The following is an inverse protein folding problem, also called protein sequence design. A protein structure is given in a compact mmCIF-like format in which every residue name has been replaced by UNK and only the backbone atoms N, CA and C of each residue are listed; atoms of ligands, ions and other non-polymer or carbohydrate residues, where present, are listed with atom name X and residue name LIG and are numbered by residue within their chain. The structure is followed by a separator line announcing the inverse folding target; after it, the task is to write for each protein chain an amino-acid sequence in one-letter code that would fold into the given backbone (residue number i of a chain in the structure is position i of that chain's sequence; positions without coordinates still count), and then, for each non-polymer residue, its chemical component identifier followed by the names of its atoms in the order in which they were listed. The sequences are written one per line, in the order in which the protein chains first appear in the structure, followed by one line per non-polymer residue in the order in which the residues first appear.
data_IF_941214901168
#
_entry.id   IF_941214901168
#
_cell.length_a   1.000
_cell.length_b   1.000
_cell.length_c   1.000
_cell.angle_alpha   90.00
_cell.angle_beta   90.00
_cell.angle_gamma   90.00
#
_symmetry.space_group_name_H-M   'P 1'
#
loop_
_entity.id
_entity.type
_entity.pdbx_description
1 polymer ?
#
# COMPACT_ATOMS: atom_id res chain seq x y z
N UNK A 1 16.62 52.06 22.93
CA UNK A 1 16.08 50.57 22.32
C UNK A 1 14.78 51.12 21.56
N UNK A 2 14.78 50.79 20.21
CA UNK A 2 13.34 51.09 19.81
C UNK A 2 12.72 50.18 20.35
N UNK A 3 11.40 50.20 20.91
CA UNK A 3 9.96 49.44 21.60
C UNK A 3 8.86 50.10 20.54
N UNK A 4 7.65 49.02 20.36
CA UNK A 4 6.89 49.10 19.84
C UNK A 4 6.58 49.39 18.56
N UNK A 5 7.17 48.63 17.24
CA UNK A 5 6.83 48.13 16.03
C UNK A 5 5.72 47.25 16.29
N UNK A 6 4.75 47.46 15.36
CA UNK A 6 3.64 46.46 15.38
C UNK A 6 4.59 45.36 14.45
N UNK A 7 3.95 43.87 14.46
CA UNK A 7 5.06 43.43 13.78
C UNK A 7 4.25 43.30 11.95
N UNK A 8 6.02 43.61 11.33
CA UNK A 8 5.90 43.88 9.86
C UNK A 8 5.79 42.50 9.08
N UNK A 9 4.99 42.27 8.70
CA UNK A 9 4.86 40.95 7.33
C UNK A 9 4.85 41.61 6.23
N UNK A 10 6.07 41.49 5.75
CA UNK A 10 6.46 41.51 4.11
C UNK A 10 5.73 40.18 3.31
N UNK A 11 5.18 40.75 2.57
CA UNK A 11 4.35 40.03 1.51
C UNK A 11 5.11 40.05 0.34
N UNK A 12 6.15 39.36 0.19
CA UNK A 12 7.32 39.58 -0.68
C UNK A 12 6.46 38.17 -1.61
N UNK A 13 6.31 38.60 -3.38
CA UNK A 13 5.75 37.24 -4.49
C UNK A 13 7.24 36.64 -4.83
N UNK A 14 7.55 35.83 -3.77
CA UNK A 14 8.75 34.89 -4.46
C UNK A 14 8.18 33.97 -5.09
N UNK A 15 8.14 33.82 -6.45
CA UNK A 15 8.37 32.75 -6.93
C UNK A 15 9.01 31.18 -5.88
N UNK A 16 8.03 30.68 -5.40
CA UNK A 16 7.97 29.42 -5.31
C UNK A 16 8.87 28.24 -6.10
N UNK A 17 9.58 27.53 -5.36
CA UNK A 17 10.32 26.55 -6.06
C UNK A 17 9.72 25.60 -6.75
N UNK A 18 9.78 25.05 -8.10
CA UNK A 18 9.66 24.25 -8.37
C UNK A 18 10.00 22.72 -7.72
N UNK A 19 9.32 22.71 -7.06
CA UNK A 19 8.76 21.00 -6.14
C UNK A 19 7.92 20.23 -7.19
N UNK A 20 7.87 19.07 -7.65
CA UNK A 20 6.95 18.95 -8.15
C UNK A 20 5.45 18.08 -7.12
N UNK A 21 6.08 17.78 -6.00
CA UNK A 21 4.99 17.43 -4.81
C UNK A 21 4.55 18.60 -4.30
N UNK A 22 4.41 19.82 -4.67
CA UNK A 22 4.20 21.01 -3.90
C UNK A 22 3.20 21.20 -4.61
N UNK A 23 1.57 21.67 -3.82
CA UNK A 23 0.45 21.53 -4.67
C UNK A 23 -0.16 22.96 -4.20
N UNK A 24 -1.25 23.56 -4.09
CA UNK A 24 -2.06 24.27 -3.92
C UNK A 24 -2.25 24.07 -2.21
N UNK A 25 -2.72 23.03 -2.10
CA UNK A 25 -3.17 22.59 -1.20
C UNK A 25 -2.54 22.34 -0.24
N UNK A 26 -0.88 21.81 -0.79
CA UNK A 26 0.30 21.50 0.44
C UNK A 26 0.53 23.23 0.91
N UNK A 27 0.77 23.72 -0.10
CA UNK A 27 1.27 25.43 -0.11
C UNK A 27 0.30 26.15 1.21
N UNK A 28 -1.10 26.01 1.14
CA UNK A 28 -2.12 26.89 1.95
C UNK A 28 -2.96 25.70 3.15
N UNK A 29 -1.67 24.65 3.45
CA UNK A 29 -2.18 23.42 4.65
C UNK A 29 -3.56 23.24 4.54
N UNK A 30 -4.49 23.55 3.39
CA UNK A 30 -5.77 22.91 3.37
C UNK A 30 -5.77 21.12 2.90
N UNK A 31 -4.66 20.87 2.32
CA UNK A 31 -3.95 19.58 2.32
C UNK A 31 -4.66 18.96 3.43
N UNK A 32 -3.47 19.65 4.39
CA UNK A 32 -2.94 18.57 6.15
C UNK A 32 -4.71 18.89 6.37
N UNK A 33 -5.39 19.50 6.90
CA UNK A 33 -7.01 19.77 7.21
C UNK A 33 -7.51 18.47 6.46
N UNK A 34 -7.39 18.23 5.17
CA UNK A 34 -8.14 17.28 4.53
C UNK A 34 -7.52 15.56 4.89
N UNK A 35 -6.27 15.41 4.83
CA UNK A 35 -5.64 14.25 5.53
C UNK A 35 -6.42 14.11 7.06
N UNK A 36 -6.30 15.34 7.76
CA UNK A 36 -7.18 14.82 9.59
C UNK A 36 -8.57 14.24 8.94
N UNK A 37 -9.34 15.14 8.50
CA UNK A 37 -10.97 14.90 8.34
C UNK A 37 -10.78 13.73 7.11
N UNK A 38 -10.04 12.96 6.62
CA UNK A 38 -10.33 11.37 6.09
C UNK A 38 -9.72 10.50 6.56
N UNK A 39 -8.78 10.93 7.78
CA UNK A 39 -8.71 9.96 8.85
C UNK A 39 -9.67 9.66 9.91
N UNK A 40 -10.42 10.73 10.58
CA UNK A 40 -11.08 10.94 11.08
C UNK A 40 -12.39 10.32 10.72
N UNK A 41 -13.12 11.02 9.83
CA UNK A 41 -14.64 11.25 9.63
C UNK A 41 -14.95 10.32 8.11
N UNK A 42 -13.74 9.47 7.69
CA UNK A 42 -14.24 8.68 6.09
C UNK A 42 -14.39 7.25 6.64
N UNK A 43 -15.49 6.82 5.77
CA UNK A 43 -15.66 5.42 5.91
C UNK A 43 -14.97 4.74 4.71
N UNK A 44 -14.30 3.32 5.34
CA UNK A 44 -13.92 2.44 4.46
C UNK A 44 -14.95 1.72 3.72
N UNK A 45 -14.06 1.54 2.61
CA UNK A 45 -14.97 0.32 1.67
C UNK A 45 -13.67 -0.79 0.87
N UNK A 46 -14.64 -1.90 1.31
CA UNK A 46 -14.14 -2.87 0.59
C UNK A 46 -13.52 -2.52 -1.17
N UNK A 47 -12.37 -2.97 -1.08
CA UNK A 47 -11.77 -2.87 -2.84
C UNK A 47 -12.41 -4.02 -3.40
N UNK A 48 -12.76 -5.36 -2.84
CA UNK A 48 -13.74 -6.75 -3.64
C UNK A 48 -14.75 -6.72 -3.65
N UNK A 49 -15.75 -5.76 -2.73
CA UNK A 49 -16.89 -6.10 -2.41
C UNK A 49 -17.50 -4.86 -2.88
N UNK A 50 -17.11 -3.62 -2.58
CA UNK A 50 -17.45 -1.85 -3.01
C UNK A 50 -18.79 -2.02 -1.24
N UNK A 51 -18.70 -2.75 -0.35
CA UNK A 51 -19.32 -2.40 0.82
C UNK A 51 -18.72 -2.00 1.65
N UNK A 52 -19.60 -1.37 2.65
CA UNK A 52 -18.73 -0.74 3.56
C UNK A 52 -17.89 -1.66 5.15
N UNK A 53 -17.16 -1.72 5.36
CA UNK A 53 -16.26 -2.12 6.22
C UNK A 53 -16.61 -1.71 7.76
N UNK A 54 -17.08 -2.52 8.20
CA UNK A 54 -16.97 -2.56 9.60
C UNK A 54 -15.97 -2.56 10.30
N UNK A 55 -15.98 -1.69 11.94
CA UNK A 55 -15.61 -2.01 13.13
C UNK A 55 -16.15 -2.12 13.93
N UNK A 56 -16.21 -2.80 15.79
CA UNK A 56 -16.51 -2.30 16.84
C UNK A 56 -15.78 -1.99 18.17
N UNK A 57 -16.17 -1.14 19.00
CA UNK A 57 -15.24 -0.89 20.47
C UNK A 57 -15.57 -2.27 20.96
N UNK A 58 -14.86 -2.46 21.92
CA UNK A 58 -14.92 -3.26 23.00
C UNK A 58 -16.48 -3.10 23.76
N UNK A 59 -16.70 -1.69 24.03
CA UNK A 59 -18.16 -1.68 24.51
C UNK A 59 -19.33 -1.90 23.58
N UNK A 60 -19.04 -1.58 22.00
CA UNK A 60 -19.64 -1.58 21.37
C UNK A 60 -20.00 -3.14 20.96
N UNK A 61 -19.43 -3.81 20.79
CA UNK A 61 -19.53 -5.76 20.80
C UNK A 61 -20.15 -6.07 22.27
N UNK A 62 -20.43 -5.72 23.08
CA UNK A 62 -20.73 -6.18 24.33
C UNK A 62 -22.34 -5.79 24.33
N UNK A 63 -22.11 -4.31 24.17
CA UNK A 63 -23.56 -4.00 23.85
C UNK A 63 -24.69 -4.70 22.84
N UNK A 64 -24.00 -5.34 21.67
CA UNK A 64 -24.59 -5.55 20.66
C UNK A 64 -24.86 -7.36 21.09
N UNK A 65 -23.93 -7.93 22.18
CA UNK A 65 -24.49 -9.03 22.26
C UNK A 65 -25.31 -9.09 23.29
N UNK A 66 -25.07 -7.98 24.65
CA UNK A 66 -26.35 -8.06 25.12
C UNK A 66 -28.00 -7.79 24.68
N UNK A 67 -28.17 -7.02 23.67
CA UNK A 67 -28.91 -6.85 23.19
C UNK A 67 -29.57 -7.59 22.39
N UNK A 68 -28.82 -7.79 21.07
CA UNK A 68 -29.16 -9.25 20.06
C UNK A 68 -29.53 -10.42 20.85
N UNK A 69 -28.66 -11.03 21.82
CA UNK A 69 -28.75 -12.28 22.18
C UNK A 69 -28.93 -12.70 23.56
N UNK A 70 -30.01 -11.62 23.69
CA UNK A 70 -30.89 -11.36 25.14
C UNK A 70 -31.39 -12.69 25.48
N UNK A 71 -31.31 -13.95 26.34
CA UNK A 71 -31.94 -14.75 26.87
C UNK A 71 -32.27 -16.19 26.22
N UNK A 72 -30.61 -16.33 25.01
CA UNK A 72 -30.33 -16.85 24.15
C UNK A 72 -28.83 -17.70 24.64
N UNK A 73 -28.78 -19.04 24.45
CA UNK A 73 -28.02 -19.84 24.97
C UNK A 73 -26.76 -19.34 23.11
N UNK A 74 -25.66 -18.46 23.52
CA UNK A 74 -24.74 -18.15 22.73
C UNK A 74 -23.06 -18.83 23.07
N UNK A 75 -22.17 -19.77 22.13
CA UNK A 75 -21.19 -19.67 22.30
C UNK A 75 -20.14 -18.43 21.76
N UNK A 76 -18.93 -17.76 22.88
CA UNK A 76 -18.50 -16.79 22.31
C UNK A 76 -16.99 -17.06 22.08
N UNK A 77 -16.71 -17.09 20.69
CA UNK A 77 -16.02 -17.63 19.49
C UNK A 77 -14.38 -16.67 20.21
N UNK A 78 -13.19 -17.19 19.79
CA UNK A 78 -12.16 -16.42 19.37
C UNK A 78 -11.35 -17.01 18.19
N UNK A 79 -10.83 -16.58 16.71
CA UNK A 79 -10.96 -17.55 15.84
C UNK A 79 -9.12 -16.89 15.78
N UNK A 80 -8.77 -18.04 15.88
CA UNK A 80 -7.26 -18.53 16.43
C UNK A 80 -7.02 -18.46 14.63
N UNK A 81 -7.28 -18.86 13.71
CA UNK A 81 -6.63 -19.33 12.49
C UNK A 81 -8.05 -19.49 11.38
N UNK A 82 -7.41 -18.44 10.22
CA UNK A 82 -8.92 -18.48 8.79
C UNK A 82 -8.17 -18.97 7.89
N UNK A 83 -8.57 -20.08 7.33
CA UNK A 83 -8.18 -20.46 5.93
C UNK A 83 -6.67 -20.78 5.14
N UNK A 84 -6.02 -21.24 6.47
CA UNK A 84 -4.71 -21.49 6.01
C UNK A 84 -4.28 -22.70 6.74
N UNK A 85 -3.66 -23.20 5.66
CA UNK A 85 -3.19 -24.74 5.97
C UNK A 85 -1.81 -25.04 6.59
N UNK A 86 -2.23 -25.88 7.64
CA UNK A 86 -1.29 -26.27 7.87
C UNK A 86 -2.10 -27.70 9.73
N UNK A 87 -0.89 -28.39 10.04
CA UNK A 87 -1.47 -29.73 11.02
C UNK A 87 -2.08 -29.11 12.67
N UNK A 88 -1.19 -27.46 13.21
CA UNK A 88 -1.53 -26.79 14.43
C UNK A 88 -1.86 -27.97 15.46
N UNK A 89 -0.99 -28.84 15.74
CA UNK A 89 -0.57 -29.95 16.60
C UNK A 89 -0.10 -29.16 17.93
N UNK A 90 0.99 -28.16 17.85
CA UNK A 90 1.45 -27.19 18.92
C UNK A 90 0.31 -26.09 19.54
N UNK A 91 -0.59 -25.86 18.78
CA UNK A 91 -1.91 -24.98 19.09
C UNK A 91 -2.58 -25.84 19.61
N UNK A 92 -3.27 -26.73 19.56
CA UNK A 92 -3.91 -27.23 20.51
C UNK A 92 -3.26 -27.62 21.92
N UNK A 93 -2.16 -28.20 21.67
CA UNK A 93 -1.41 -28.54 22.87
C UNK A 93 -1.12 -27.16 23.92
N UNK A 94 -0.89 -25.81 23.39
CA UNK A 94 -1.26 -24.46 23.93
C UNK A 94 -2.21 -24.56 24.78
N UNK A 95 -3.22 -24.70 23.71
CA UNK A 95 -4.54 -24.35 24.24
C UNK A 95 -5.11 -25.53 25.79
N UNK A 96 -4.15 -25.96 25.38
CA UNK A 96 -4.77 -27.49 26.53
C UNK A 96 -4.07 -27.03 27.74
N UNK A 97 -2.67 -26.95 27.70
CA UNK A 97 -2.03 -26.46 28.82
C UNK A 97 -2.52 -24.88 29.23
N UNK A 98 -3.28 -23.99 28.63
CA UNK A 98 -4.11 -23.25 29.06
C UNK A 98 -5.65 -23.23 29.66
N UNK A 99 -6.02 -24.62 30.14
CA UNK A 99 -7.40 -25.22 30.45
C UNK A 99 -7.79 -25.09 29.48
N UNK A 100 -8.03 -24.83 28.10
CA UNK A 100 -9.35 -24.53 27.05
C UNK A 100 -10.06 -25.91 27.25
N UNK A 101 -10.75 -26.05 26.98
CA UNK A 101 -12.07 -27.34 26.77
C UNK A 101 -12.64 -28.10 25.25
N UNK A 102 -13.30 -26.52 24.82
CA UNK A 102 -13.52 -26.50 23.48
C UNK A 102 -13.17 -26.19 22.38
N UNK A 103 -12.90 -26.30 21.17
CA UNK A 103 -12.50 -25.46 20.07
C UNK A 103 -13.90 -25.93 18.95
N UNK A 104 -14.23 -24.93 17.82
CA UNK A 104 -14.74 -25.40 16.55
C UNK A 104 -13.54 -25.21 15.78
N UNK A 105 -13.70 -26.21 14.92
CA UNK A 105 -13.09 -26.41 13.51
C UNK A 105 -13.52 -26.52 12.70
N UNK A 106 -13.24 -26.10 11.16
CA UNK A 106 -13.75 -26.37 9.99
C UNK A 106 -15.87 -26.29 10.12
N UNK A 107 -16.19 -25.85 10.96
CA UNK A 107 -17.71 -25.89 11.38
C UNK A 107 -18.29 -26.10 12.65
N UNK A 108 -17.19 -27.34 13.37
CA UNK A 108 -17.85 -28.69 14.19
C UNK A 108 -17.21 -28.30 15.34
N UNK A 109 -17.97 -28.31 16.64
CA UNK A 109 -17.44 -28.01 18.23
C UNK A 109 -16.73 -29.25 18.77
N UNK A 110 -15.51 -29.38 18.58
CA UNK A 110 -14.96 -30.65 19.40
C UNK A 110 -14.33 -30.38 20.81
N UNK A 111 -14.56 -31.19 21.43
CA UNK A 111 -13.43 -31.30 22.91
C UNK A 111 -12.30 -31.90 22.69
N UNK A 112 -11.28 -30.31 22.83
CA UNK A 112 -9.60 -30.22 22.45
C UNK A 112 -8.75 -31.13 23.34
N UNK A 113 -9.91 -32.79 23.88
CA UNK A 113 -8.49 -33.51 24.46
C UNK A 113 -9.11 -34.47 22.90
N UNK A 114 -9.92 -34.53 22.19
CA UNK A 114 -9.79 -35.61 21.56
C UNK A 114 -9.14 -35.36 19.76
N UNK A 115 -9.16 -33.93 19.42
CA UNK A 115 -8.21 -33.04 18.45
C UNK A 115 -6.62 -33.31 18.55
N UNK A 116 -6.07 -34.14 17.90
CA UNK A 116 -4.82 -34.16 17.96
C UNK A 116 -3.56 -33.39 16.98
N UNK A 117 -4.26 -33.54 15.79
CA UNK A 117 -3.84 -32.63 14.33
C UNK A 117 -4.58 -32.62 13.65
N UNK A 118 -4.53 -31.39 12.24
CA UNK A 118 -5.39 -31.71 11.56
C UNK A 118 -4.61 -31.55 10.04
N UNK A 119 -5.31 -31.55 8.65
CA UNK A 119 -4.31 -31.76 7.55
C UNK A 119 -3.48 -31.00 7.33
N UNK A 120 -2.66 -31.21 6.93
CA UNK A 120 -1.32 -30.25 6.61
C UNK A 120 -1.45 -29.78 5.24
N UNK A 121 -2.34 -30.31 4.60
CA UNK A 121 -2.52 -29.46 3.10
C UNK A 121 -3.58 -28.58 3.00
N UNK A 122 -5.01 -28.95 3.98
CA UNK A 122 -6.48 -28.45 3.66
C UNK A 122 -6.64 -27.08 4.20
N UNK A 123 -6.89 -25.97 3.61
CA UNK A 123 -7.07 -25.01 4.89
C UNK A 123 -7.95 -25.12 5.83
N UNK A 124 -8.05 -24.36 7.13
CA UNK A 124 -8.70 -25.04 8.03
C UNK A 124 -9.06 -23.53 8.40
N UNK A 125 -10.34 -23.92 9.85
CA UNK A 125 -10.88 -22.46 9.93
C UNK A 125 -10.53 -23.17 11.57
N UNK A 126 -10.17 -22.28 12.32
CA UNK A 126 -10.32 -22.80 14.13
C UNK A 126 -10.23 -21.83 15.13
N UNK A 127 -11.51 -21.73 15.57
CA UNK A 127 -12.06 -20.70 17.09
C UNK A 127 -12.05 -21.43 18.14
N UNK A 128 -11.52 -20.61 19.25
CA UNK A 128 -11.31 -21.57 20.57
C UNK A 128 -12.67 -20.98 21.15
N UNK A 129 -13.44 -21.66 21.82
CA UNK A 129 -14.23 -21.57 22.68
C UNK A 129 -14.21 -20.92 23.75
N UNK A 130 -14.35 -19.61 24.01
CA UNK A 130 -14.11 -19.03 25.35
C UNK A 130 -14.70 -19.06 26.36
N UNK A 131 -16.26 -18.92 26.46
CA UNK A 131 -17.09 -19.34 26.94
C UNK A 131 -18.38 -19.30 26.33
N UNK A 132 -19.24 -20.03 27.38
CA UNK A 132 -20.49 -20.03 27.07
C UNK A 132 -21.56 -18.99 27.88
N UNK A 133 -22.06 -18.25 26.69
CA UNK A 133 -22.63 -17.26 27.85
C UNK A 133 -24.40 -17.49 27.11
N UNK A 134 -25.31 -16.74 28.33
CA UNK A 134 -26.72 -16.57 28.19
C UNK A 134 -26.85 -15.08 28.52
N UNK A 135 -26.83 -14.07 28.10
CA UNK A 135 -27.23 -12.75 28.56
C UNK A 135 -28.43 -12.34 28.60
N UNK A 136 -28.37 -12.16 29.97
CA UNK A 136 -29.46 -11.92 30.83
C UNK A 136 -29.34 -10.83 31.92
N UNK A 137 -30.37 -10.15 32.41
CA UNK A 137 -30.21 -8.93 33.26
C UNK A 137 -29.23 -8.96 34.66
N UNK A 138 -28.17 -8.09 34.54
CA UNK A 138 -27.32 -8.32 35.56
C UNK A 138 -26.15 -9.18 35.45
N UNK A 139 -25.57 -9.96 34.27
CA UNK A 139 -24.72 -10.38 33.79
C UNK A 139 -23.51 -9.22 33.07
N UNK A 140 -23.33 -7.99 32.72
CA UNK A 140 -23.09 -7.48 32.10
C UNK A 140 -21.55 -7.17 32.35
N UNK A 141 -21.30 -7.48 33.41
CA UNK A 141 -19.63 -7.54 34.19
C UNK A 141 -19.00 -8.79 33.71
N UNK A 142 -19.28 -9.85 33.84
CA UNK A 142 -19.38 -11.45 33.10
C UNK A 142 -19.14 -11.25 31.80
N UNK A 143 -19.69 -11.14 31.18
CA UNK A 143 -20.15 -10.87 29.59
C UNK A 143 -18.75 -10.02 29.35
N UNK A 144 -18.27 -8.64 29.84
CA UNK A 144 -17.73 -7.71 29.61
C UNK A 144 -16.13 -8.65 29.75
N UNK A 145 -16.32 -8.90 30.47
CA UNK A 145 -14.71 -9.69 30.89
C UNK A 145 -14.23 -11.15 30.06
N UNK A 146 -15.69 -11.87 29.73
CA UNK A 146 -15.34 -12.80 28.44
C UNK A 146 -14.98 -12.64 27.21
N UNK A 147 -15.61 -11.33 27.02
CA UNK A 147 -15.95 -10.26 25.46
C UNK A 147 -14.36 -10.12 25.38
N UNK A 148 -13.68 -9.54 26.28
CA UNK A 148 -12.17 -8.82 26.66
C UNK A 148 -11.08 -9.99 26.24
N UNK A 149 -11.50 -10.97 27.04
CA UNK A 149 -10.58 -12.19 26.82
C UNK A 149 -10.58 -12.56 25.31
N UNK A 150 -11.89 -13.08 24.69
CA UNK A 150 -11.91 -13.40 23.47
C UNK A 150 -11.26 -12.75 22.73
N UNK A 151 -11.55 -11.55 22.42
CA UNK A 151 -11.01 -9.98 21.63
C UNK A 151 -9.29 -9.98 22.02
N UNK A 152 -9.14 -10.68 22.98
CA UNK A 152 -7.28 -10.48 23.17
C UNK A 152 -6.66 -11.50 22.46
N UNK A 153 -7.30 -12.80 22.63
CA UNK A 153 -7.09 -14.30 22.31
C UNK A 153 -7.12 -13.95 20.71
N UNK A 154 -7.91 -13.12 20.19
CA UNK A 154 -8.52 -13.37 18.48
C UNK A 154 -7.91 -11.99 18.24
N UNK A 155 -6.59 -11.72 18.90
CA UNK A 155 -5.86 -9.86 18.15
C UNK A 155 -6.73 -9.24 18.04
N UNK A 156 -7.85 -9.24 18.67
CA UNK A 156 -8.97 -7.99 17.84
C UNK A 156 -10.26 -8.43 17.29
N UNK A 157 -9.81 -9.76 17.37
CA UNK A 157 -11.28 -10.17 16.66
C UNK A 157 -12.25 -11.52 17.20
N UNK A 158 -13.60 -11.71 17.57
CA UNK A 158 -14.36 -12.21 18.32
C UNK A 158 -15.49 -13.03 17.25
N UNK A 159 -15.58 -13.44 17.59
CA UNK A 159 -17.32 -14.43 17.19
C UNK A 159 -18.15 -14.93 17.34
N UNK A 160 -19.58 -14.75 17.87
CA UNK A 160 -20.52 -15.11 18.34
C UNK A 160 -21.40 -16.35 17.35
N UNK A 161 -21.65 -17.50 18.62
CA UNK A 161 -22.61 -18.76 17.54
C UNK A 161 -23.66 -18.75 18.28
N UNK A 162 -25.01 -18.11 17.93
CA UNK A 162 -26.53 -18.88 18.42
C UNK A 162 -26.50 -20.64 18.44
N UNK A 163 -26.50 -20.48 19.92
CA UNK A 163 -26.75 -22.45 19.98
C UNK A 163 -28.27 -22.74 19.54
N UNK A 164 -29.18 -21.84 19.47
CA UNK A 164 -30.86 -22.11 18.85
C UNK A 164 -30.96 -22.17 17.89
N UNK A 165 -30.41 -21.23 16.84
CA UNK A 165 -30.56 -21.05 15.69
C UNK A 165 -29.03 -21.04 14.69
N UNK A 166 -28.33 -21.73 15.27
CA UNK A 166 -26.79 -22.03 14.84
C UNK A 166 -25.75 -20.99 13.92
N UNK A 167 -26.40 -19.46 13.74
CA UNK A 167 -26.21 -18.38 13.33
C UNK A 167 -24.54 -18.11 13.91
N UNK A 168 -23.68 -17.68 12.90
CA UNK A 168 -22.72 -16.97 13.69
C UNK A 168 -22.46 -15.74 13.10
N UNK A 169 -22.13 -14.78 13.82
CA UNK A 169 -21.85 -13.60 13.47
C UNK A 169 -20.11 -13.13 14.33
N UNK A 170 -19.52 -12.90 13.23
CA UNK A 170 -17.99 -11.62 13.40
C UNK A 170 -18.30 -10.65 14.13
N UNK A 171 -17.18 -10.29 15.06
CA UNK A 171 -16.98 -8.83 15.48
C UNK A 171 -15.54 -8.74 15.44
N UNK A 172 -15.31 -7.12 14.84
CA UNK A 172 -13.62 -6.92 14.93
C UNK A 172 -13.30 -5.95 15.30
N UNK A 173 -12.68 -5.60 16.13
CA UNK A 173 -11.99 -4.63 16.08
C UNK A 173 -11.40 -3.43 15.04
N UNK A 174 -10.78 -4.24 14.15
CA UNK A 174 -9.95 -3.75 13.22
C UNK A 174 -11.28 -3.55 11.43
N UNK A 175 -11.05 -2.91 10.69
CA UNK A 175 -11.67 -2.66 9.39
C UNK A 175 -11.84 -4.07 9.00
N UNK A 176 -12.75 -4.52 8.76
CA UNK A 176 -12.84 -5.61 8.57
C UNK A 176 -14.30 -6.02 7.05
N UNK A 177 -14.04 -6.35 5.70
CA UNK A 177 -15.16 -6.40 5.19
C UNK A 177 -16.31 -7.74 5.61
N UNK A 178 -17.22 -7.91 6.01
CA UNK A 178 -18.18 -8.98 6.05
C UNK A 178 -18.14 -10.04 5.79
N UNK A 179 -18.05 -9.85 4.09
CA UNK A 179 -18.16 -10.85 3.09
C UNK A 179 -16.81 -11.86 2.79
N UNK A 180 -15.89 -11.05 2.52
CA UNK A 180 -14.42 -11.10 2.21
C UNK A 180 -13.31 -11.80 3.09
N UNK A 181 -13.96 -11.09 4.09
CA UNK A 181 -12.62 -10.92 5.50
C UNK A 181 -11.56 -10.38 5.50
N UNK A 182 -11.23 -9.43 3.76
CA UNK A 182 -10.23 -8.41 3.90
C UNK A 182 -10.31 -7.80 4.88
N UNK A 183 -8.63 -7.53 5.79
CA UNK A 183 -8.91 -6.20 6.97
C UNK A 183 -8.10 -5.12 5.83
N UNK A 184 -8.30 -3.94 6.64
CA UNK A 184 -7.67 -2.92 6.03
C UNK A 184 -7.28 -2.53 7.80
N UNK A 185 -6.04 -1.28 7.65
CA UNK A 185 -5.76 -1.01 9.10
C UNK A 185 -6.18 0.54 8.92
N UNK A 186 -6.73 0.96 10.34
CA UNK A 186 -7.13 2.40 10.59
C UNK A 186 -6.42 3.08 9.92
N UNK A 187 -6.91 4.16 9.29
CA UNK A 187 -6.37 5.28 8.68
C UNK A 187 -5.50 5.82 9.68
N UNK A 188 -4.51 6.65 8.92
CA UNK A 188 -3.91 7.60 10.06
C UNK A 188 -3.83 8.97 9.01
N UNK A 189 -3.53 10.44 9.80
CA UNK A 189 -2.89 11.61 8.32
C UNK A 189 -2.24 11.11 7.64
N UNK A 190 -1.15 10.65 7.93
CA UNK A 190 0.30 9.90 6.80
C UNK A 190 -0.50 8.96 5.75
N UNK A 191 -1.40 8.29 5.92
CA UNK A 191 -1.88 7.50 4.99
C UNK A 191 -2.94 8.10 3.92
N UNK A 192 -2.93 9.20 4.25
CA UNK A 192 -3.72 10.33 3.04
C UNK A 192 -2.50 11.32 2.21
N UNK A 193 -1.13 11.43 2.70
CA UNK A 193 -0.15 11.63 2.21
C UNK A 193 0.82 11.19 1.25
N UNK A 194 0.49 11.72 0.27
CA UNK A 194 1.39 11.68 -1.24
C UNK A 194 2.93 11.73 -1.18
N UNK A 195 3.21 12.49 0.63
CA UNK A 195 4.63 12.93 0.83
C UNK A 195 5.08 11.67 1.24
N UNK A 196 4.03 10.93 1.75
CA UNK A 196 4.87 9.64 2.63
C UNK A 196 4.57 8.21 2.13
N UNK A 197 5.98 7.40 2.36
CA UNK A 197 5.74 6.25 1.76
C UNK A 197 4.15 5.49 2.18
N UNK A 198 3.87 5.85 3.54
CA UNK A 198 2.13 4.94 3.55
C UNK A 198 1.25 5.59 2.97
N UNK A 199 1.24 6.77 2.69
CA UNK A 199 0.25 6.96 1.56
C UNK A 199 0.56 7.53 0.25
N UNK A 200 1.89 7.33 -0.92
CA UNK A 200 2.25 7.72 -1.70
C UNK A 200 1.98 6.19 -2.72
N UNK A 201 1.18 6.84 -3.77
CA UNK A 201 0.99 5.40 -4.99
C UNK A 201 2.86 4.79 -5.16
N UNK A 202 2.92 3.60 -4.84
CA UNK A 202 4.21 2.88 -5.22
C UNK A 202 4.65 3.07 -6.45
N UNK A 203 3.86 3.61 -7.09
CA UNK A 203 4.07 3.41 -8.82
C UNK A 203 5.52 5.05 -9.17
N UNK A 204 4.55 5.86 -8.97
CA UNK A 204 4.81 7.25 -9.42
C UNK A 204 5.53 7.76 -8.19
N UNK A 205 5.18 7.45 -7.21
CA UNK A 205 5.82 7.89 -5.63
C UNK A 205 5.21 8.71 -5.06
N UNK A 206 3.95 9.27 -5.39
CA UNK A 206 3.64 10.49 -5.10
C UNK A 206 3.89 11.48 -5.80
N UNK A 207 4.07 11.69 -7.29
CA UNK A 207 3.99 12.47 -8.32
C UNK A 207 2.97 12.80 -8.87
N UNK A 208 2.22 11.21 -9.46
CA UNK A 208 0.82 11.73 -9.85
C UNK A 208 1.32 11.29 -11.48
N UNK A 209 2.62 11.72 -12.20
CA UNK A 209 2.67 11.42 -13.34
C UNK A 209 3.71 10.64 -13.04
N UNK A 210 3.71 9.99 -14.46
CA UNK A 210 5.43 9.15 -14.71
C UNK A 210 5.96 9.65 -15.87
N UNK A 211 7.10 9.90 -16.51
CA UNK A 211 8.21 9.57 -17.52
C UNK A 211 7.57 9.07 -18.33
N UNK A 212 6.43 8.44 -19.19
CA UNK A 212 6.54 7.61 -20.39
C UNK A 212 7.36 7.50 -21.73
N UNK A 213 8.39 6.65 -21.60
CA UNK A 213 9.53 6.72 -22.35
C UNK A 213 9.08 5.65 -23.14
N UNK A 214 7.71 6.13 -24.11
CA UNK A 214 8.04 5.17 -25.28
C UNK A 214 9.35 5.08 -26.30
N UNK A 215 9.72 3.62 -26.04
CA UNK A 215 10.76 3.79 -27.37
C UNK A 215 10.59 4.03 -28.28
N UNK A 216 8.81 4.06 -28.85
CA UNK A 216 8.84 4.33 -30.57
C UNK A 216 8.70 5.61 -30.63
N UNK A 217 8.44 6.36 -29.46
CA UNK A 217 8.47 8.02 -29.50
C UNK A 217 9.51 8.60 -29.69
N UNK A 218 10.68 7.48 -29.11
CA UNK A 218 12.74 8.16 -29.12
C UNK A 218 13.12 8.01 -30.26
N UNK A 219 12.59 6.33 -30.66
CA UNK A 219 13.17 6.14 -32.27
C UNK A 219 12.49 5.60 -32.78
N UNK A 220 11.53 6.58 -33.76
CA UNK A 220 10.13 6.04 -34.12
C UNK A 220 10.58 5.28 -35.82
N UNK A 221 12.10 5.35 -36.02
CA UNK A 221 12.54 4.82 -37.43
C UNK A 221 14.04 4.36 -36.63
N UNK A 222 14.22 3.02 -36.81
CA UNK A 222 15.12 2.39 -36.22
C UNK A 222 16.17 1.62 -37.27
N UNK A 223 15.97 1.77 -38.88
CA UNK A 223 16.79 2.13 -39.81
C UNK A 223 17.54 3.26 -40.13
N UNK A 224 17.30 4.28 -39.54
CA UNK A 224 18.23 5.27 -39.16
C UNK A 224 19.79 4.98 -37.93
N UNK A 225 20.49 5.91 -38.59
CA UNK A 225 21.44 5.58 -37.64
C UNK A 225 21.22 6.56 -35.80
N UNK A 226 22.34 6.90 -35.07
CA UNK A 226 22.84 7.62 -34.43
C UNK A 226 23.18 8.72 -34.55
N UNK A 227 24.02 9.09 -35.81
CA UNK A 227 23.82 10.28 -36.38
C UNK A 227 23.52 10.48 -37.65
N UNK A 228 22.36 10.35 -37.71
CA UNK A 228 21.06 11.03 -38.98
C UNK A 228 20.16 11.47 -37.60
N UNK A 229 20.08 10.89 -36.80
CA UNK A 229 19.47 11.50 -35.12
C UNK A 229 18.08 10.63 -35.09
N UNK A 230 18.35 9.05 -35.20
CA UNK A 230 17.24 7.91 -34.90
C UNK A 230 17.12 8.21 -33.79
N UNK A 231 17.45 9.03 -32.61
CA UNK A 231 17.47 8.86 -31.29
C UNK A 231 16.53 10.60 -31.30
N UNK A 232 15.72 10.64 -31.41
CA UNK A 232 14.91 11.80 -31.46
C UNK A 232 15.41 12.79 -29.92
N UNK A 233 15.45 12.79 -29.16
CA UNK A 233 15.48 13.85 -28.00
C UNK A 233 17.53 13.90 -27.74
N UNK A 234 17.97 13.17 -28.42
CA UNK A 234 19.79 13.04 -28.70
C UNK A 234 20.10 13.87 -29.79
N UNK A 235 19.10 14.08 -30.76
CA UNK A 235 19.04 15.17 -32.15
C UNK A 235 20.76 13.94 -33.19
N UNK A 236 20.29 15.16 -34.31
CA UNK A 236 21.78 14.77 -35.50
C UNK A 236 23.02 14.75 -34.45
N UNK A 237 24.25 14.17 -35.11
CA UNK A 237 25.41 14.56 -34.45
C UNK A 237 26.01 15.56 -34.30
N UNK A 238 26.95 16.36 -33.81
CA UNK A 238 27.30 17.50 -33.81
C UNK A 238 28.09 17.77 -32.61
N UNK A 239 29.31 18.73 -32.57
CA UNK A 239 29.97 18.47 -31.81
C UNK A 239 29.29 18.95 -30.63
N UNK A 240 29.63 18.28 -29.36
CA UNK A 240 28.89 18.62 -27.86
C UNK A 240 29.13 17.98 -26.88
N UNK A 241 29.60 17.57 -25.82
CA UNK A 241 30.07 17.25 -24.76
C UNK A 241 29.18 15.62 -24.51
N UNK A 242 27.81 16.58 -24.89
CA UNK A 242 26.59 14.72 -24.72
C UNK A 242 27.28 13.87 -26.12
N UNK A 243 27.58 14.34 -27.22
CA UNK A 243 28.15 13.44 -28.39
C UNK A 243 29.75 13.14 -28.04
N UNK A 244 30.36 13.80 -27.63
CA UNK A 244 31.89 13.03 -27.00
C UNK A 244 31.77 12.07 -25.92
N UNK A 245 30.31 12.02 -24.56
CA UNK A 245 30.03 10.74 -24.30
C UNK A 245 29.57 9.22 -24.93
N UNK A 246 28.94 9.67 -26.01
CA UNK A 246 28.11 8.79 -27.19
C UNK A 246 29.43 8.51 -28.44
N UNK A 247 29.90 9.12 -28.12
CA UNK A 247 31.85 8.79 -29.17
C UNK A 247 32.51 7.84 -28.17
N UNK A 248 32.48 7.93 -26.93
CA UNK A 248 32.98 6.91 -25.73
C UNK A 248 32.61 5.59 -25.66
N UNK A 249 31.00 5.37 -25.30
CA UNK A 249 30.34 4.51 -25.35
C UNK A 249 30.45 3.59 -26.67
N UNK A 250 30.36 4.73 -28.10
CA UNK A 250 30.28 3.52 -29.32
C UNK A 250 32.21 3.27 -29.28
N UNK A 251 32.90 3.40 -28.73
CA UNK A 251 34.65 3.35 -28.53
C UNK A 251 34.13 1.71 -27.55
N UNK A 252 33.68 1.84 -26.23
CA UNK A 252 33.56 0.77 -25.67
C UNK A 252 33.14 -0.50 -25.71
N UNK A 253 32.19 -0.37 -26.74
CA UNK A 253 31.17 -1.33 -26.99
C UNK A 253 31.21 -1.72 -28.80
N UNK A 254 32.55 -0.75 -29.22
CA UNK A 254 32.57 -1.16 -30.83
C UNK A 254 31.56 -1.33 -31.68
N UNK A 255 30.86 -0.32 -31.79
CA UNK A 255 29.82 -0.16 -32.50
C UNK A 255 30.41 1.33 -33.42
N UNK A 256 29.40 1.26 -34.50
CA UNK A 256 29.45 3.00 -35.61
C UNK A 256 28.18 3.64 -35.18
N UNK A 257 28.50 4.60 -34.85
CA UNK A 257 27.27 5.88 -34.84
C UNK A 257 26.40 6.01 -35.93
N UNK A 258 27.07 6.11 -37.20
CA UNK A 258 26.71 5.78 -38.88
C UNK A 258 25.57 4.31 -38.97
N UNK A 259 26.37 3.08 -38.40
CA UNK A 259 25.07 1.79 -38.23
C UNK A 259 24.06 2.12 -37.71
N UNK A 260 22.42 1.44 -38.47
CA UNK A 260 21.14 1.36 -38.13
C UNK A 260 20.75 0.80 -36.60
N UNK A 261 19.73 1.35 -36.24
CA UNK A 261 19.87 0.97 -34.70
C UNK A 261 19.05 -0.29 -34.64
N UNK A 262 18.50 -0.54 -35.75
CA UNK A 262 18.35 -2.26 -35.99
C UNK A 262 19.15 -3.13 -35.98
N UNK A 263 20.67 -2.22 -36.36
CA UNK A 263 21.99 -3.50 -36.26
C UNK A 263 22.55 -3.36 -34.66
N UNK A 264 22.25 -2.44 -33.74
CA UNK A 264 22.64 -2.41 -32.48
C UNK A 264 22.33 -3.32 -31.68
N UNK A 265 23.16 -3.62 -31.16
CA UNK A 265 22.94 -4.55 -29.33
C UNK A 265 21.59 -3.97 -28.71
N UNK A 266 20.62 -4.70 -28.26
CA UNK A 266 19.50 -3.96 -27.19
C UNK A 266 20.39 -3.24 -26.09
N UNK A 267 21.44 -4.29 -25.62
CA UNK A 267 22.01 -3.34 -24.06
C UNK A 267 22.80 -2.36 -24.76
N UNK A 268 23.03 -1.70 -26.04
CA UNK A 268 23.42 -0.21 -26.10
C UNK A 268 22.77 0.43 -26.52
N UNK A 269 21.56 0.03 -27.00
CA UNK A 269 20.14 1.00 -27.58
C UNK A 269 19.70 1.62 -25.97
N UNK A 270 19.52 0.11 -25.17
CA UNK A 270 19.09 0.54 -23.55
C UNK A 270 20.16 1.66 -23.12
N UNK A 271 21.11 1.14 -23.11
CA UNK A 271 22.19 2.42 -22.13
C UNK A 271 22.23 3.68 -22.98
N UNK A 272 21.77 3.79 -24.29
CA UNK A 272 21.88 5.26 -24.99
C UNK A 272 20.49 5.98 -24.32
N UNK A 273 19.23 4.88 -24.44
CA UNK A 273 17.98 5.80 -23.77
C UNK A 273 18.08 5.71 -22.37
N UNK A 274 18.47 4.55 -21.72
CA UNK A 274 18.40 4.60 -19.93
C UNK A 274 19.07 5.12 -19.48
N UNK A 275 20.82 5.40 -19.53
CA UNK A 275 21.62 5.37 -19.06
C UNK A 275 22.43 4.65 -18.32
N UNK A 276 23.59 4.38 -17.44
CA UNK A 276 24.43 4.03 -16.32
C UNK A 276 25.36 4.48 -15.87
N UNK A 277 25.39 4.14 -14.58
CA UNK A 277 26.32 4.67 -14.10
C UNK A 277 27.83 4.17 -14.25
N UNK A 278 28.24 3.57 -15.11
CA UNK A 278 29.27 3.21 -16.28
C UNK A 278 30.07 4.63 -16.01
N UNK A 279 31.01 4.83 -16.02
CA UNK A 279 32.07 6.14 -16.10
C UNK A 279 32.90 5.41 -17.57
N UNK A 280 32.90 6.47 -18.43
CA UNK A 280 33.24 6.25 -20.06
C UNK A 280 34.19 7.37 -19.75
N UNK A 281 35.32 7.46 -20.47
CA UNK A 281 36.20 8.15 -20.76
C UNK A 281 35.96 8.93 -21.92
N UNK A 282 35.93 9.83 -21.73
CA UNK A 282 35.93 11.18 -22.91
C UNK A 282 37.15 12.05 -22.94
N UNK A 283 37.34 12.59 -24.22
CA UNK A 283 38.38 13.25 -24.78
C UNK A 283 39.91 12.55 -25.06
N UNK A 284 41.01 13.32 -24.85
CA UNK A 284 42.14 12.57 -25.66
C UNK A 284 43.23 13.03 -24.74
N UNK A 285 44.39 12.02 -24.67
CA UNK A 285 45.68 12.07 -23.75
C UNK A 285 45.25 13.14 -22.36
N UNK A 286 45.99 13.76 -22.00
CA UNK A 286 45.98 14.09 -20.71
C UNK A 286 44.55 14.84 -20.36
N UNK A 287 43.79 14.93 -20.90
CA UNK A 287 42.58 16.29 -21.07
C UNK A 287 41.18 15.25 -21.02
N UNK A 288 41.42 14.04 -20.57
CA UNK A 288 40.13 12.97 -20.86
C UNK A 288 40.30 12.67 -19.08
N UNK A 289 38.71 12.68 -19.16
CA UNK A 289 37.52 12.65 -18.05
C UNK A 289 36.64 11.46 -17.76
N UNK A 290 36.54 11.04 -16.84
CA UNK A 290 35.78 9.75 -16.53
C UNK A 290 34.11 10.67 -16.46
N UNK A 291 32.93 10.55 -17.39
CA UNK A 291 32.07 10.76 -17.15
C UNK A 291 30.82 9.51 -17.10
N UNK A 292 29.69 9.82 -16.82
CA UNK A 292 29.09 8.40 -16.63
C UNK A 292 27.84 9.04 -17.62
N UNK A 293 26.30 8.38 -18.28
CA UNK A 293 25.60 8.78 -19.39
C UNK A 293 24.41 8.74 -18.22
N UNK A 294 23.90 10.04 -18.34
CA UNK A 294 22.67 9.63 -17.47
C UNK A 294 21.29 9.26 -18.52
N UNK A 295 21.53 8.90 -19.96
CA UNK A 295 20.18 8.33 -20.94
C UNK A 295 19.71 9.89 -21.50
N UNK A 296 18.59 9.59 -22.66
CA UNK A 296 18.05 10.71 -23.10
C UNK A 296 16.84 10.84 -22.52
N UNK A 297 16.64 10.16 -21.82
CA UNK A 297 15.30 10.27 -21.17
C UNK A 297 15.59 11.59 -19.69
N UNK A 298 16.51 12.19 -19.44
CA UNK A 298 16.67 13.06 -18.80
C UNK A 298 16.38 14.04 -19.68
N UNK A 299 16.38 14.04 -19.94
CA UNK A 299 15.73 15.19 -21.50
C UNK A 299 13.87 15.55 -21.90
N UNK A 300 13.24 14.11 -21.67
CA UNK A 300 12.04 13.62 -21.81
C UNK A 300 11.28 14.57 -21.29
N UNK A 301 10.29 15.42 -21.40
CA UNK A 301 9.80 16.27 -20.43
C UNK A 301 7.70 15.19 -20.61
N UNK A 302 7.87 14.75 -21.38
CA UNK A 302 6.37 14.09 -21.68
C UNK A 302 5.99 13.25 -20.20
N UNK A 303 5.62 13.94 -19.30
CA UNK A 303 5.10 13.14 -18.48
C UNK A 303 3.60 12.73 -18.20
N UNK A 304 3.05 11.36 -18.40
CA UNK A 304 1.80 11.49 -18.16
C UNK A 304 1.46 11.16 -16.95
N UNK A 305 -0.09 11.06 -17.23
CA UNK A 305 -0.67 10.74 -15.44
C UNK A 305 -0.36 9.22 -15.31
N UNK A 306 -0.16 8.67 -14.32
CA UNK A 306 -0.16 7.52 -13.56
C UNK A 306 -1.11 6.88 -13.69
N UNK A 307 -0.99 5.66 -14.61
CA UNK A 307 -1.52 4.20 -14.67
C UNK A 307 -2.75 4.14 -13.71
N UNK A 308 -1.88 3.86 -12.67
CA UNK A 308 -1.59 3.13 -11.00
C UNK A 308 -3.09 4.25 -10.22
N UNK A 309 -2.33 5.03 -9.92
CA UNK A 309 -3.11 5.94 -9.47
C UNK A 309 -4.29 6.87 -9.98
N UNK A 310 -4.17 7.23 -11.47
CA UNK A 310 -4.91 7.95 -12.17
C UNK A 310 -4.26 9.59 -12.35
N UNK A 311 -3.23 9.69 -11.58
CA UNK A 311 -2.71 10.82 -10.53
C UNK A 311 -3.08 11.56 -9.68
N UNK A 312 -3.99 10.70 -9.15
CA UNK A 312 -4.45 11.32 -7.60
C UNK A 312 -3.12 11.24 -6.50
N UNK A 313 -2.01 10.65 -6.57
CA UNK A 313 -0.50 10.41 -5.75
C UNK A 313 -1.07 9.45 -5.05
N UNK A 314 -1.75 8.85 -4.58
CA UNK A 314 -1.81 7.92 -3.14
C UNK A 314 -2.61 6.88 -3.80
N UNK A 315 -1.65 5.67 -2.93
CA UNK A 315 -2.05 4.07 -2.50
C UNK A 315 -3.50 3.81 -3.05
N UNK A 316 -3.82 2.21 -3.21
CA UNK A 316 -4.52 2.25 -3.36
C UNK A 316 -6.01 1.76 -1.67
N UNK A 317 -5.01 1.22 -0.69
CA UNK A 317 -5.41 1.40 0.47
C UNK A 317 -6.61 2.90 0.92
N UNK A 318 -5.54 3.98 0.30
CA UNK A 318 -5.92 5.33 1.04
C UNK A 318 -7.02 5.73 -0.10
N UNK A 319 -7.08 5.05 -1.13
CA UNK A 319 -8.45 5.32 -2.01
C UNK A 319 -9.60 4.44 -1.86
N UNK A 320 -9.68 3.79 -0.46
CA UNK A 320 -10.80 2.84 0.11
C UNK A 320 -11.31 3.53 0.84
N UNK A 321 -11.16 4.72 1.68
CA UNK A 321 -12.16 5.71 2.47
C UNK A 321 -12.53 6.88 1.58
N UNK A 322 -13.55 6.84 2.32
CA UNK A 322 -14.70 7.82 1.45
C UNK A 322 -15.63 8.70 2.12
N UNK A 323 -15.47 9.66 2.01
CA UNK A 323 -16.89 10.55 2.27
C UNK A 323 -17.71 11.53 1.24
N UNK A 324 -18.82 11.14 1.72
CA UNK A 324 -19.78 11.23 0.68
C UNK A 324 -20.02 10.56 -0.61
N UNK A 325 -18.84 9.62 -0.74
CA UNK A 325 -18.79 8.93 -2.26
C UNK A 325 -17.25 9.18 -3.07
N UNK A 326 -16.65 10.65 -2.72
CA UNK A 326 -15.56 11.08 -2.70
C UNK A 326 -14.04 10.06 -2.34
N UNK A 327 -13.46 9.76 -2.90
CA UNK A 327 -11.62 9.83 -2.40
C UNK A 327 -11.07 10.90 -2.31
#
# INVERSE_FOLDING_TARGET
EITGLSPIIAIEQKTTGNNPRSTVGTITEIYDFLRLLYAKGSRAYSPETGREMVRYTDEQIVDLILTQYAGRKCYLLSPLVRGRKGHYRELFEQLRKRGYTQVRIDGEILELQEVQALDRYKPHFIELVVDRLKPEAGEDRRIRESVGRAIGIGKGSVAVLDAEDGSLRHFSKHLVDPESGLSLQEPQPHSFSFNSPQGYCPHCKGLGTIVDVNIDSIIPDRTKSVADGAIVPLGKVRESRKFDIVRAIARKYNFSLYDPIDALPDEVVSLLVYGSEDLFRVGEGNLSEMESWGGVIENIENTVVCPVCGGTRLNQDALCFRIDGKT
#
